data_IF_611545752617
#
_entry.id   IF_611545752617
#
_cell.length_a   1.000
_cell.length_b   1.000
_cell.length_c   1.000
_cell.angle_alpha   90.00
_cell.angle_beta   90.00
_cell.angle_gamma   90.00
#
_symmetry.space_group_name_H-M   'P 1'
#
loop_
_entity.id
_entity.type
_entity.pdbx_description
1 polymer ?
#
# COMPACT_ATOMS: atom_id res chain seq x y z
N UNK A 1 -37.72 -27.35 -13.47
CA UNK A 1 -36.81 -26.45 -12.51
C UNK A 1 -38.17 -25.25 -11.85
N UNK A 2 -38.73 -25.85 -10.26
CA UNK A 2 -39.45 -24.74 -10.23
C UNK A 2 -38.81 -23.18 -10.35
N UNK A 3 -39.63 -21.75 -10.77
CA UNK A 3 -39.09 -20.68 -11.32
C UNK A 3 -38.69 -20.13 -10.21
N UNK A 4 -39.04 -20.06 -9.05
CA UNK A 4 -38.86 -20.13 -7.76
C UNK A 4 -37.35 -19.82 -7.35
N UNK A 5 -36.96 -21.02 -7.53
CA UNK A 5 -35.48 -21.09 -7.32
C UNK A 5 -34.41 -20.25 -8.44
N UNK A 6 -34.60 -20.38 -9.38
CA UNK A 6 -33.83 -19.49 -10.65
C UNK A 6 -34.24 -17.94 -10.34
N UNK A 7 -35.56 -17.38 -10.17
CA UNK A 7 -35.28 -16.31 -9.59
C UNK A 7 -34.51 -15.78 -8.03
N UNK A 8 -34.54 -16.48 -7.10
CA UNK A 8 -34.00 -16.18 -6.33
C UNK A 8 -32.13 -16.38 -6.12
N UNK A 9 -31.55 -17.24 -7.35
CA UNK A 9 -30.33 -17.27 -7.61
C UNK A 9 -29.52 -15.99 -8.68
N UNK A 10 -30.43 -15.48 -9.34
CA UNK A 10 -30.25 -14.32 -9.94
C UNK A 10 -30.69 -13.44 -9.30
N UNK A 11 -31.42 -12.88 -8.12
CA UNK A 11 -31.10 -11.97 -7.11
C UNK A 11 -30.59 -11.63 -6.28
N UNK A 12 -30.04 -12.85 -5.95
CA UNK A 12 -28.65 -13.00 -5.16
C UNK A 12 -27.51 -12.67 -5.70
N UNK A 13 -27.59 -12.91 -7.24
CA UNK A 13 -26.32 -12.06 -7.86
C UNK A 13 -26.40 -10.91 -8.17
N UNK A 14 -27.50 -10.31 -8.26
CA UNK A 14 -27.34 -8.75 -8.42
C UNK A 14 -27.50 -8.19 -7.05
N UNK A 15 -27.91 -8.40 -5.77
CA UNK A 15 -27.86 -8.34 -4.79
C UNK A 15 -26.01 -8.26 -4.29
N UNK A 16 -25.05 -9.13 -4.87
CA UNK A 16 -23.57 -9.21 -4.21
C UNK A 16 -23.12 -8.16 -5.23
N UNK A 17 -23.48 -7.97 -6.88
CA UNK A 17 -23.07 -7.19 -7.66
C UNK A 17 -23.64 -5.45 -6.74
N UNK A 18 -24.46 -5.21 -6.37
CA UNK A 18 -25.66 -3.83 -5.94
C UNK A 18 -24.63 -3.38 -4.81
N UNK A 19 -23.92 -4.53 -4.10
CA UNK A 19 -22.77 -3.86 -2.76
C UNK A 19 -21.65 -3.32 -3.52
N UNK A 20 -21.15 -4.15 -4.65
CA UNK A 20 -19.66 -3.78 -5.53
C UNK A 20 -18.79 -3.97 -4.66
N UNK A 21 -18.29 -4.65 -3.51
CA UNK A 21 -17.46 -4.88 -2.77
C UNK A 21 -17.32 -6.57 -2.66
N UNK A 22 -15.86 -7.14 -3.71
CA UNK A 22 -15.45 -8.00 -3.31
C UNK A 22 -13.97 -8.58 -2.98
N UNK A 23 -13.81 -9.59 -2.28
CA UNK A 23 -12.81 -10.20 -1.55
C UNK A 23 -12.39 -10.61 -2.89
N UNK A 24 -10.99 -10.34 -2.99
CA UNK A 24 -9.71 -10.25 -4.14
C UNK A 24 -8.65 -11.63 -3.35
N UNK A 25 -8.43 -10.88 -2.13
CA UNK A 25 -7.59 -11.72 -1.37
C UNK A 25 -7.56 -11.72 0.04
N UNK A 26 -7.57 -13.05 0.98
CA UNK A 26 -7.16 -12.89 1.98
C UNK A 26 -6.07 -14.24 2.52
N UNK A 27 -5.73 -13.85 4.02
CA UNK A 27 -4.89 -15.07 5.07
C UNK A 27 -5.08 -14.71 6.19
N UNK A 28 -5.20 -16.05 6.88
CA UNK A 28 -5.18 -15.78 8.18
C UNK A 28 -4.14 -15.69 9.15
N UNK A 29 -4.27 -15.28 10.43
CA UNK A 29 -2.48 -15.28 11.32
C UNK A 29 -2.67 -16.18 12.52
N UNK A 30 -1.87 -16.44 12.72
CA UNK A 30 -2.35 -17.49 14.36
C UNK A 30 -2.65 -16.46 14.94
N UNK A 31 -2.68 -16.96 16.75
CA UNK A 31 -3.75 -15.86 17.36
C UNK A 31 -2.62 -16.64 18.52
N UNK A 32 -2.38 -15.41 19.32
CA UNK A 32 -1.56 -14.95 20.59
C UNK A 32 0.50 -14.77 20.36
N UNK A 33 0.40 -14.42 19.12
CA UNK A 33 1.76 -14.35 18.88
C UNK A 33 2.51 -13.02 18.59
N UNK A 34 1.38 -12.20 19.08
CA UNK A 34 2.30 -10.67 19.35
C UNK A 34 2.87 -10.08 20.26
N UNK A 35 4.05 -11.05 20.49
CA UNK A 35 5.63 -10.74 21.30
C UNK A 35 6.73 -10.53 20.31
N UNK A 36 6.24 -9.92 19.38
CA UNK A 36 7.89 -9.57 18.29
C UNK A 36 8.15 -11.46 18.00
N UNK A 37 9.13 -10.92 18.27
CA UNK A 37 10.19 -12.32 18.02
C UNK A 37 9.90 -13.33 19.24
N UNK A 38 9.07 -12.88 20.47
CA UNK A 38 8.04 -13.81 21.02
C UNK A 38 8.49 -13.68 22.38
N UNK A 39 9.42 -12.80 22.67
CA UNK A 39 9.82 -12.64 24.08
C UNK A 39 9.76 -10.98 24.73
N UNK A 40 9.02 -9.91 23.56
CA UNK A 40 9.06 -9.08 23.76
C UNK A 40 7.91 -8.56 25.19
N UNK A 41 8.16 -7.98 25.81
CA UNK A 41 7.13 -7.16 26.76
C UNK A 41 5.99 -6.13 25.99
N UNK A 42 5.30 -5.56 26.07
CA UNK A 42 4.88 -4.61 25.22
C UNK A 42 4.84 -3.35 26.92
N UNK A 43 4.81 -1.90 26.23
CA UNK A 43 4.55 -1.15 27.59
C UNK A 43 3.33 -1.44 28.39
N UNK A 44 3.46 -1.32 29.78
CA UNK A 44 3.30 -1.92 31.32
C UNK A 44 1.77 -0.87 31.17
N UNK A 45 1.45 0.09 30.38
CA UNK A 45 0.21 1.01 30.55
C UNK A 45 -1.00 -0.04 30.41
N UNK A 46 -1.71 -0.38 31.42
CA UNK A 46 -3.14 -1.10 31.13
C UNK A 46 -3.96 -1.02 29.70
N UNK A 47 -3.85 0.18 29.03
CA UNK A 47 -4.20 0.73 27.53
C UNK A 47 -3.73 -0.78 26.31
N UNK A 48 -2.53 -0.48 26.71
CA UNK A 48 -2.23 -1.87 25.49
C UNK A 48 -2.48 -3.41 25.87
N UNK A 49 -3.12 -3.77 26.70
CA UNK A 49 -3.79 -4.61 27.61
C UNK A 49 -2.63 -5.84 27.45
N UNK A 50 -1.10 -6.03 27.84
CA UNK A 50 -0.48 -6.74 28.09
C UNK A 50 -0.18 -7.61 26.47
N UNK A 51 0.02 -6.29 25.14
CA UNK A 51 0.26 -6.62 24.37
C UNK A 51 -1.00 -7.41 22.98
N UNK A 52 -2.31 -7.84 23.68
CA UNK A 52 -2.74 -8.19 23.24
C UNK A 52 -3.73 -7.70 21.89
N UNK A 53 -3.98 -6.20 21.81
CA UNK A 53 -4.54 -5.01 21.19
C UNK A 53 -3.43 -5.12 19.47
N UNK A 54 -2.17 -5.68 19.75
CA UNK A 54 -1.42 -6.31 18.36
C UNK A 54 -1.68 -7.05 17.36
N UNK A 55 -2.81 -8.34 17.82
CA UNK A 55 -2.47 -9.60 17.52
C UNK A 55 -3.17 -9.65 16.62
N UNK A 56 -3.15 -9.57 15.32
CA UNK A 56 -3.83 -9.69 13.99
C UNK A 56 -4.30 -10.79 13.65
N UNK A 57 -5.59 -11.69 13.29
CA UNK A 57 -5.77 -12.95 12.92
C UNK A 57 -6.12 -13.32 11.45
N UNK A 58 -6.58 -11.88 10.57
CA UNK A 58 -6.88 -11.92 9.08
C UNK A 58 -6.68 -10.96 8.44
N UNK A 59 -5.93 -10.81 7.84
CA UNK A 59 -6.16 -9.76 6.12
C UNK A 59 -6.73 -10.11 5.48
N UNK A 60 -7.33 -8.79 4.92
CA UNK A 60 -8.00 -9.08 3.27
C UNK A 60 -8.23 -8.34 2.77
N UNK A 61 -7.61 -8.03 1.63
CA UNK A 61 -8.02 -7.42 -0.09
C UNK A 61 -9.25 -7.44 -0.72
N UNK A 62 -10.29 -6.48 -0.29
CA UNK A 62 -11.22 -6.24 -1.23
C UNK A 62 -11.18 -4.98 -2.07
N UNK A 63 -12.28 -5.15 -3.09
CA UNK A 63 -12.75 -4.58 -4.39
C UNK A 63 -13.73 -4.19 -3.90
N UNK A 64 -13.66 -2.54 -3.97
CA UNK A 64 -14.92 -2.19 -3.94
C UNK A 64 -14.98 -1.21 -5.30
N UNK A 65 -15.78 -1.94 -6.31
CA UNK A 65 -16.21 -1.34 -7.71
C UNK A 65 -17.24 -0.12 -7.65
N UNK A 66 -17.75 0.10 -6.94
CA UNK A 66 -18.53 1.69 -7.10
C UNK A 66 -17.84 2.79 -6.78
N UNK A 67 -16.56 2.52 -5.56
CA UNK A 67 -15.48 3.56 -5.20
C UNK A 67 -14.80 4.07 -6.38
N UNK A 68 -14.16 2.79 -6.71
CA UNK A 68 -12.87 2.23 -7.51
C UNK A 68 -11.46 2.75 -6.57
N UNK A 69 -11.66 1.05 -5.29
CA UNK A 69 -11.23 1.02 -4.06
C UNK A 69 -10.66 0.01 -3.72
N UNK A 70 -9.08 -0.30 -3.68
CA UNK A 70 -8.62 -1.74 -2.51
C UNK A 70 -9.29 -1.00 -0.77
N UNK A 71 -9.76 -1.93 -0.43
CA UNK A 71 -9.52 -1.98 0.80
C UNK A 71 -9.29 -2.76 1.24
N UNK A 72 -8.31 -2.76 2.10
CA UNK A 72 -7.34 -3.23 3.16
C UNK A 72 -8.32 -3.34 4.74
N UNK A 73 -8.55 -4.41 4.78
CA UNK A 73 -8.85 -5.32 6.25
C UNK A 73 -8.28 -6.13 6.77
N UNK A 74 -7.86 -5.02 7.86
CA UNK A 74 -6.79 -6.29 9.25
C UNK A 74 -7.87 -6.41 10.55
N UNK A 75 -7.91 -7.77 10.52
CA UNK A 75 -8.66 -7.95 11.36
C UNK A 75 -8.22 -8.66 12.83
N UNK A 76 -8.08 -8.07 13.90
CA UNK A 76 -7.39 -8.22 15.54
C UNK A 76 -8.41 -9.09 16.40
N UNK A 77 -7.74 -9.77 17.20
CA UNK A 77 -7.94 -10.76 17.85
C UNK A 77 -9.09 -9.98 18.97
N UNK A 78 -8.33 -9.00 19.20
CA UNK A 78 -8.91 -7.91 20.00
C UNK A 78 -8.08 -6.12 19.46
N UNK A 79 -9.29 -5.47 19.51
CA UNK A 79 -8.65 -4.17 18.67
C UNK A 79 -8.05 -3.24 19.83
N UNK A 80 -8.48 -3.59 21.20
CA UNK A 80 -8.34 -2.76 22.07
C UNK A 80 -9.18 -1.13 22.30
N UNK A 81 -10.06 -1.22 21.64
CA UNK A 81 -10.87 -0.19 20.94
C UNK A 81 -10.22 1.20 20.98
N UNK A 82 -10.45 2.49 21.28
CA UNK A 82 -10.17 3.73 21.90
C UNK A 82 -10.45 4.60 22.71
N UNK A 83 -9.03 4.13 23.37
CA UNK A 83 -9.31 4.65 24.78
C UNK A 83 -7.99 5.86 24.72
N UNK A 84 -7.84 6.65 23.86
CA UNK A 84 -7.15 7.59 23.35
C UNK A 84 -7.84 8.76 22.67
N UNK A 85 -9.36 8.62 22.07
CA UNK A 85 -10.00 9.05 21.33
C UNK A 85 -9.97 9.78 20.14
N UNK A 86 -9.26 8.34 19.69
CA UNK A 86 -8.69 8.70 18.20
C UNK A 86 -9.62 9.23 16.97
N UNK A 87 -9.74 9.82 15.66
CA UNK A 87 -10.66 9.70 14.98
C UNK A 87 -10.92 8.41 14.10
N UNK A 88 -9.85 7.61 13.67
CA UNK A 88 -9.75 6.90 13.26
C UNK A 88 -10.49 5.43 13.85
N UNK A 89 -10.96 5.28 15.48
CA UNK A 89 -11.95 4.96 15.93
C UNK A 89 -10.90 3.64 16.76
N UNK A 90 -9.79 3.46 16.08
CA UNK A 90 -8.95 3.04 17.34
C UNK A 90 -6.96 3.67 18.15
N UNK A 91 -6.78 3.45 18.91
CA UNK A 91 -5.36 4.26 19.51
C UNK A 91 -4.23 4.31 19.62
N UNK A 92 -4.15 2.70 19.15
CA UNK A 92 -2.69 1.80 19.86
C UNK A 92 -1.73 1.38 18.53
N UNK A 93 -2.56 1.15 17.21
CA UNK A 93 -1.50 0.38 16.98
C UNK A 93 -0.97 1.25 15.70
N UNK A 94 0.36 0.93 14.72
CA UNK A 94 0.28 1.27 13.87
C UNK A 94 0.64 0.48 12.96
N UNK A 95 -0.12 0.00 12.39
CA UNK A 95 -0.27 -1.08 10.89
C UNK A 95 0.30 -0.49 9.46
N UNK A 96 1.16 -1.25 8.83
CA UNK A 96 2.08 -1.34 7.65
C UNK A 96 1.94 -2.45 6.71
N UNK A 97 1.55 -1.95 5.81
CA UNK A 97 1.10 -2.66 4.48
C UNK A 97 1.99 -2.51 3.24
N UNK A 98 3.18 -3.49 2.93
CA UNK A 98 3.84 -3.40 1.98
C UNK A 98 3.84 -4.12 0.91
N UNK A 99 3.87 -3.70 -0.33
CA UNK A 99 3.08 -4.85 -1.66
C UNK A 99 4.76 -4.76 -2.73
N UNK A 100 4.31 -5.93 -2.79
CA UNK A 100 5.36 -6.19 -3.87
C UNK A 100 4.19 -6.46 -5.47
N UNK A 101 4.37 -5.66 -6.35
CA UNK A 101 3.29 -5.75 -7.50
C UNK A 101 4.30 -6.90 -9.02
N UNK A 102 5.05 -7.58 -8.52
CA UNK A 102 5.78 -8.45 -9.32
C UNK A 102 7.05 -7.56 -9.84
N UNK A 103 7.35 -6.97 -10.31
CA UNK A 103 8.68 -6.17 -10.70
C UNK A 103 10.04 -6.86 -10.78
N UNK A 104 11.01 -6.89 -11.96
CA UNK A 104 11.84 -7.74 -11.18
C UNK A 104 13.37 -6.72 -11.27
N UNK A 105 13.77 -6.99 -9.79
CA UNK A 105 14.94 -6.53 -9.74
C UNK A 105 14.85 -5.67 -8.62
N UNK A 106 15.79 -5.18 -7.32
CA UNK A 106 15.50 -4.71 -5.77
C UNK A 106 15.82 -3.42 -6.72
N UNK A 107 14.79 -2.57 -6.17
CA UNK A 107 14.48 -1.03 -6.71
C UNK A 107 14.95 -0.35 -6.29
N UNK A 108 15.68 -0.81 -4.53
CA UNK A 108 16.14 0.15 -3.75
C UNK A 108 17.95 0.59 -3.71
N UNK A 109 18.46 0.69 -4.63
CA UNK A 109 19.83 1.28 -5.35
C UNK A 109 19.23 3.13 -4.19
N UNK A 110 20.15 3.58 -5.04
CA UNK A 110 20.62 5.37 -4.40
C UNK A 110 19.38 5.76 -4.21
N UNK A 111 18.44 5.56 -4.25
CA UNK A 111 16.57 5.80 -4.11
C UNK A 111 16.52 7.52 -3.77
N UNK A 112 16.16 8.46 -4.44
CA UNK A 112 15.81 10.13 -3.98
C UNK A 112 14.50 10.01 -3.71
N UNK A 113 13.98 10.64 -2.36
CA UNK A 113 12.86 10.30 -2.16
C UNK A 113 12.00 11.78 -2.51
N UNK A 114 10.70 11.54 -3.23
CA UNK A 114 10.15 13.17 -3.19
C UNK A 114 8.67 13.28 -2.31
N UNK A 115 8.69 13.54 -1.21
CA UNK A 115 7.04 13.79 -0.28
C UNK A 115 6.61 15.01 -0.32
N UNK A 116 5.58 14.86 -1.21
CA UNK A 116 4.82 15.77 -1.45
C UNK A 116 3.69 16.33 -0.03
N UNK A 117 4.73 17.42 0.88
CA UNK A 117 3.72 17.07 2.13
C UNK A 117 2.04 18.06 1.83
N UNK A 118 1.26 17.41 2.51
CA UNK A 118 -0.02 17.39 2.72
C UNK A 118 -0.86 19.08 3.02
N UNK A 119 0.27 19.76 4.18
CA UNK A 119 0.29 20.14 5.28
C UNK A 119 0.29 21.70 4.80
N UNK A 120 1.68 22.11 3.50
CA UNK A 120 1.89 23.15 3.11
C UNK A 120 2.00 22.80 1.40
N UNK A 121 1.83 21.39 1.27
CA UNK A 121 2.20 21.34 -0.55
C UNK A 121 3.11 21.58 -1.11
N UNK A 122 4.02 21.45 -0.13
CA UNK A 122 5.94 21.97 -0.76
C UNK A 122 6.15 20.20 -1.11
N UNK A 123 7.31 20.12 -1.87
CA UNK A 123 7.80 18.70 -2.09
C UNK A 123 8.60 18.61 -1.02
N UNK A 124 9.34 18.20 -0.62
CA UNK A 124 10.45 17.49 0.69
C UNK A 124 11.14 16.79 -0.26
N UNK A 125 12.00 16.95 -0.82
CA UNK A 125 12.70 15.74 -1.78
C UNK A 125 14.67 15.82 -1.02
N UNK A 126 14.95 14.06 -0.87
CA UNK A 126 16.24 14.11 -0.49
C UNK A 126 16.16 12.53 -0.49
N UNK A 127 17.92 12.75 -0.62
CA UNK A 127 18.40 10.85 -0.79
C UNK A 127 18.47 10.33 1.23
N UNK A 128 17.71 9.76 1.65
CA UNK A 128 17.64 8.73 3.03
C UNK A 128 17.39 9.92 3.74
N UNK A 129 16.02 10.94 3.65
CA UNK A 129 15.46 11.45 4.81
C UNK A 129 14.27 11.25 5.86
N UNK A 130 14.67 11.95 6.90
CA UNK A 130 13.40 11.94 8.21
C UNK A 130 12.86 13.22 7.73
N UNK A 131 11.53 13.31 7.14
CA UNK A 131 11.05 14.96 7.29
C UNK A 131 10.00 14.82 8.74
N UNK A 132 10.42 15.93 9.26
CA UNK A 132 10.12 16.36 10.56
C UNK A 132 8.31 16.24 10.59
N UNK A 133 8.20 17.16 9.71
CA UNK A 133 7.17 17.27 9.57
C UNK A 133 6.04 16.25 9.53
N UNK A 134 6.19 15.56 8.30
CA UNK A 134 5.16 14.36 7.79
C UNK A 134 6.06 13.06 8.86
N UNK A 135 7.08 13.25 9.46
CA UNK A 135 7.58 11.70 10.54
C UNK A 135 7.25 10.98 9.56
N UNK A 136 7.49 11.12 8.05
CA UNK A 136 7.80 10.24 7.27
C UNK A 136 8.95 9.78 6.96
N UNK A 137 9.77 8.83 6.93
CA UNK A 137 10.84 7.76 6.78
C UNK A 137 11.07 7.22 5.17
N UNK A 138 11.88 7.77 4.52
CA UNK A 138 12.57 7.54 3.11
C UNK A 138 13.69 6.39 3.19
N UNK A 139 13.15 4.93 3.20
CA UNK A 139 14.22 4.13 3.44
C UNK A 139 15.35 4.20 2.66
N UNK A 140 16.43 4.06 2.91
CA UNK A 140 18.02 3.70 2.81
C UNK A 140 18.30 2.71 3.20
N UNK A 141 18.21 1.28 2.41
CA UNK A 141 18.33 -0.41 3.01
C UNK A 141 20.38 -0.29 3.48
N UNK A 142 20.78 0.73 2.69
CA UNK A 142 22.35 0.85 2.83
C UNK A 142 22.94 1.14 4.20
N UNK A 143 21.80 2.06 4.39
CA UNK A 143 22.22 3.18 5.71
C UNK A 143 21.62 2.53 7.04
N UNK A 144 22.30 1.91 7.52
CA UNK A 144 21.66 1.40 9.10
C UNK A 144 21.25 1.86 10.49
N UNK A 145 21.76 2.88 9.87
CA UNK A 145 21.32 4.78 11.06
C UNK A 145 20.31 4.99 11.41
N UNK A 146 19.80 5.01 10.00
CA UNK A 146 18.31 5.21 9.71
C UNK A 146 17.00 4.34 9.96
N UNK A 147 17.42 2.67 9.84
CA UNK A 147 16.81 2.29 10.40
C UNK A 147 15.71 1.92 12.41
N UNK A 148 16.68 3.04 12.72
CA UNK A 148 15.95 3.41 14.10
C UNK A 148 14.65 4.57 13.89
N UNK A 149 14.17 4.65 12.10
CA UNK A 149 12.95 5.44 12.27
C UNK A 149 11.80 4.50 11.26
N UNK A 150 12.53 2.89 11.29
CA UNK A 150 11.50 1.99 10.62
C UNK A 150 10.66 0.98 11.77
N UNK A 151 10.22 -0.12 10.67
CA UNK A 151 10.21 -1.42 12.11
C UNK A 151 10.98 -2.21 12.17
N UNK A 152 12.46 -1.71 11.86
CA UNK A 152 13.92 -1.81 12.15
C UNK A 152 13.89 -3.78 11.39
N UNK A 153 13.27 -3.50 10.48
CA UNK A 153 13.39 -5.18 9.37
C UNK A 153 14.19 -4.71 8.00
N UNK A 154 14.40 -5.95 7.86
CA UNK A 154 14.41 -5.87 5.83
C UNK A 154 13.53 -6.33 5.06
N UNK A 155 13.20 -6.30 3.87
CA UNK A 155 12.48 -7.11 2.84
C UNK A 155 13.07 -7.45 1.75
N UNK A 156 12.81 -8.90 1.81
CA UNK A 156 13.47 -9.87 0.61
C UNK A 156 13.63 -8.97 -0.28
N UNK A 157 14.44 -9.66 -0.74
CA UNK A 157 15.15 -9.04 -1.99
C UNK A 157 14.99 -9.74 -3.26
N UNK A 158 13.97 -10.58 -2.86
CA UNK A 158 13.74 -11.07 -4.10
C UNK A 158 12.02 -10.97 -4.74
N UNK A 159 11.48 -9.91 -3.45
CA UNK A 159 10.32 -9.68 -3.57
C UNK A 159 10.48 -8.08 -2.42
N UNK A 160 10.61 -7.15 -3.71
CA UNK A 160 10.58 -5.98 -2.86
C UNK A 160 9.95 -5.09 -3.16
N UNK A 161 9.07 -4.56 -2.14
CA UNK A 161 8.17 -3.67 -1.88
C UNK A 161 8.28 -2.34 -2.41
N UNK A 162 7.10 -2.00 -3.64
CA UNK A 162 7.42 -1.16 -4.42
C UNK A 162 5.84 0.29 -3.64
N UNK A 163 4.87 -0.48 -3.58
CA UNK A 163 4.15 -0.04 -2.40
C UNK A 163 3.87 0.02 -1.13
N UNK A 164 3.83 1.04 -0.11
CA UNK A 164 3.74 0.82 1.00
C UNK A 164 2.38 1.73 1.67
N UNK A 165 1.97 1.33 2.76
CA UNK A 165 0.45 1.44 3.21
C UNK A 165 0.63 1.93 4.66
N UNK A 166 0.75 3.30 5.25
CA UNK A 166 0.79 3.16 6.91
C UNK A 166 -0.70 3.90 7.41
N UNK A 167 -1.16 3.25 7.93
CA UNK A 167 -2.44 3.33 9.33
C UNK A 167 -2.03 3.06 10.34
N UNK A 168 -2.59 4.55 11.39
CA UNK A 168 -2.17 4.90 12.62
C UNK A 168 -3.87 5.15 13.15
N UNK A 169 -3.80 5.93 13.99
CA UNK A 169 -4.80 6.74 14.78
C UNK A 169 -4.25 8.22 14.61
N UNK A 170 -5.54 9.02 14.39
CA UNK A 170 -5.22 10.35 13.73
C UNK A 170 -5.94 11.13 14.76
N UNK A 171 -5.69 12.29 15.38
CA UNK A 171 -6.23 13.39 16.03
C UNK A 171 -5.68 15.01 15.24
N UNK A 172 -6.69 15.59 15.01
CA UNK A 172 -7.23 16.65 14.79
C UNK A 172 -6.50 16.86 13.58
N UNK A 173 -5.07 17.73 12.89
CA UNK A 173 -4.56 18.16 11.53
C UNK A 173 -3.74 16.98 11.19
N UNK A 174 -3.58 15.94 12.44
CA UNK A 174 -2.36 14.81 11.87
C UNK A 174 -2.32 14.49 10.77
N UNK A 175 -0.91 14.62 10.25
CA UNK A 175 -1.11 13.63 8.83
C UNK A 175 -0.29 12.10 9.40
N UNK A 176 -1.06 10.78 9.74
CA UNK A 176 -1.09 9.90 9.80
C UNK A 176 -0.79 8.81 9.11
N UNK A 177 -2.03 8.72 7.73
CA UNK A 177 -2.30 7.64 7.31
C UNK A 177 -1.91 8.22 5.85
N UNK A 178 -1.05 7.35 5.31
CA UNK A 178 0.22 7.42 4.16
C UNK A 178 -0.71 6.27 2.76
N UNK A 179 0.01 6.77 1.72
CA UNK A 179 0.33 5.80 0.87
C UNK A 179 1.62 6.54 0.33
N UNK A 180 2.43 5.25 0.18
CA UNK A 180 3.70 5.96 -0.82
C UNK A 180 3.86 4.69 -1.51
N UNK A 181 4.54 5.13 -3.36
CA UNK A 181 4.40 4.48 -4.28
C UNK A 181 5.67 4.73 -4.97
N UNK A 182 6.37 3.57 -4.95
CA UNK A 182 7.96 4.06 -5.83
C UNK A 182 7.70 3.67 -6.91
N UNK A 183 8.32 4.63 -8.18
CA UNK A 183 8.86 4.81 -9.36
C UNK A 183 10.41 4.13 -9.61
N UNK A 184 10.12 2.96 -9.97
CA UNK A 184 11.27 1.84 -9.91
C UNK A 184 12.37 2.71 -10.54
N UNK A 185 11.90 3.53 -12.07
CA UNK A 185 12.66 3.59 -13.00
C UNK A 185 12.85 5.11 -12.99
N UNK A 186 12.16 6.01 -12.26
CA UNK A 186 12.25 7.27 -12.21
C UNK A 186 13.43 7.46 -10.78
N UNK A 187 13.19 6.58 -9.86
CA UNK A 187 14.16 6.27 -8.33
C UNK A 187 13.59 7.31 -7.62
N UNK A 188 12.22 7.09 -7.58
CA UNK A 188 11.65 8.09 -6.68
C UNK A 188 11.03 7.83 -6.10
N UNK A 189 10.11 8.14 -4.74
CA UNK A 189 8.97 7.38 -3.94
C UNK A 189 7.93 9.14 -3.78
N UNK A 190 6.25 8.79 -4.23
CA UNK A 190 5.52 9.72 -4.21
C UNK A 190 4.80 9.04 -2.93
N UNK A 191 4.68 10.28 -2.09
CA UNK A 191 3.95 10.22 -0.89
C UNK A 191 2.62 10.88 -0.90
N UNK A 192 1.60 10.26 -0.67
CA UNK A 192 -0.05 10.33 -0.38
C UNK A 192 -0.50 10.66 0.69
N UNK A 193 -1.71 11.37 1.28
CA UNK A 193 -2.53 10.89 2.21
C UNK A 193 -3.44 9.93 1.82
N UNK A 194 -3.31 8.81 3.08
CA UNK A 194 -4.81 7.96 2.77
C UNK A 194 -6.07 8.54 3.17
N UNK A 195 -7.05 8.37 2.28
CA UNK A 195 -8.04 9.68 2.71
C UNK A 195 -9.16 8.97 3.77
N UNK A 196 -9.18 7.88 3.50
CA UNK A 196 -9.77 7.46 4.77
C UNK A 196 -9.74 5.82 5.64
N UNK A 197 -9.80 5.68 6.77
CA UNK A 197 -8.98 4.57 7.65
C UNK A 197 -10.40 4.75 8.77
N UNK A 198 -11.24 4.23 8.85
CA UNK A 198 -11.92 3.32 10.19
C UNK A 198 -11.94 2.42 11.16
N UNK A 199 -12.48 2.05 12.08
CA UNK A 199 -12.95 0.69 12.41
C UNK A 199 -14.10 0.18 12.20
N UNK A 200 -14.07 -1.29 12.04
CA UNK A 200 -15.66 -2.19 11.79
C UNK A 200 -15.16 -3.30 12.83
N UNK A 201 -15.58 -3.11 13.74
CA UNK A 201 -15.95 -4.37 15.04
C UNK A 201 -14.16 -4.68 15.10
N UNK A 202 -13.74 -5.45 15.16
CA UNK A 202 -12.02 -5.49 15.95
C UNK A 202 -11.75 -5.49 14.78
N UNK A 203 -11.60 -4.72 13.51
CA UNK A 203 -11.26 -4.61 12.37
C UNK A 203 -10.52 -3.58 12.09
N UNK A 204 -9.19 -3.00 11.59
CA UNK A 204 -9.28 -1.75 10.88
C UNK A 204 -9.33 -1.67 9.69
N UNK A 205 -10.03 -0.72 8.87
CA UNK A 205 -10.29 -0.53 7.46
C UNK A 205 -9.23 0.57 6.80
N UNK A 206 -8.59 0.11 5.97
CA UNK A 206 -7.97 1.41 4.83
C UNK A 206 -8.60 1.29 3.92
N UNK A 207 -9.42 2.62 2.89
CA UNK A 207 -9.63 3.03 1.60
C UNK A 207 -9.07 3.43 0.77
N UNK A 208 -8.03 2.62 -0.06
CA UNK A 208 -7.09 3.08 -0.72
C UNK A 208 -8.04 3.07 -2.28
N UNK A 209 -7.97 4.59 -2.72
CA UNK A 209 -8.53 4.54 -4.11
C UNK A 209 -7.41 4.19 -5.30
N UNK A 210 -8.02 3.76 -5.92
CA UNK A 210 -6.88 2.80 -7.49
C UNK A 210 -5.82 4.15 -8.07
N UNK A 211 -6.46 5.34 -7.99
CA UNK A 211 -5.32 6.57 -8.23
C UNK A 211 -4.10 6.69 -7.67
N UNK A 212 -4.35 6.55 -6.31
CA UNK A 212 -3.09 6.79 -5.45
C UNK A 212 -1.84 5.16 -5.57
N UNK A 213 -2.39 3.81 -6.37
CA UNK A 213 -1.74 3.09 -6.40
C UNK A 213 -1.64 2.46 -8.48
N UNK A 214 -0.89 3.83 -8.97
CA UNK A 214 -1.36 3.47 -10.60
C UNK A 214 -0.98 2.35 -10.44
N UNK A 215 -1.30 1.48 -12.04
CA UNK A 215 -0.80 0.78 -12.44
C UNK A 215 0.98 0.21 -13.15
N UNK A 216 1.76 -0.49 -12.29
CA UNK A 216 2.71 -0.41 -12.70
C UNK A 216 3.64 -1.12 -14.42
N UNK A 217 2.38 -1.57 -15.66
CA UNK A 217 2.20 -1.23 -16.47
C UNK A 217 0.40 -0.90 -17.08
N UNK A 218 1.51 -0.62 -18.48
CA UNK A 218 -0.13 0.54 -19.27
C UNK A 218 -0.93 -0.71 -19.84
N UNK A 219 -1.19 -1.95 -18.71
CA UNK A 219 -2.00 -2.33 -19.69
C UNK A 219 -2.90 -2.47 -18.29
N UNK A 220 -4.27 -2.03 -18.31
CA UNK A 220 -4.96 -1.66 -17.22
C UNK A 220 -5.37 -3.53 -15.91
N UNK A 221 -4.77 -4.47 -16.18
CA UNK A 221 -4.70 -5.50 -15.87
C UNK A 221 -4.58 -5.88 -14.58
N UNK A 222 -3.60 -4.85 -13.64
CA UNK A 222 -2.60 -5.12 -12.62
C UNK A 222 -4.17 -5.11 -11.11
N UNK A 223 -4.54 -5.59 -11.08
CA UNK A 223 -5.24 -5.06 -9.67
C UNK A 223 -6.37 -5.99 -9.46
N UNK A 224 -6.12 -6.44 -7.66
CA UNK A 224 -5.02 -7.35 -7.43
C UNK A 224 -4.73 -8.36 -8.05
N UNK A 225 -3.33 -8.83 -8.57
CA UNK A 225 -2.85 -9.98 -8.95
C UNK A 225 -2.53 -11.41 -8.12
N UNK A 226 -3.13 -12.33 -8.60
CA UNK A 226 -2.34 -13.50 -8.20
C UNK A 226 -0.81 -13.44 -7.38
N UNK A 227 -0.35 -12.88 -8.27
CA UNK A 227 1.35 -12.12 -8.14
C UNK A 227 1.81 -11.63 -7.33
N UNK A 228 0.85 -10.88 -6.78
CA UNK A 228 0.68 -10.02 -5.49
C UNK A 228 1.49 -10.27 -4.20
N UNK A 229 2.15 -9.97 -3.49
CA UNK A 229 3.20 -10.19 -2.36
C UNK A 229 2.99 -9.03 -1.45
N UNK A 230 2.51 -9.51 -0.12
CA UNK A 230 2.46 -8.39 0.47
C UNK A 230 3.37 -9.00 2.09
N UNK A 231 3.58 -8.28 2.94
CA UNK A 231 4.21 -7.62 3.98
C UNK A 231 3.21 -6.90 4.75
N UNK A 232 2.47 -7.33 5.94
CA UNK A 232 1.21 -6.52 6.93
C UNK A 232 2.11 -6.90 8.04
N UNK A 233 2.39 -5.46 9.29
CA UNK A 233 3.43 -5.79 10.30
C UNK A 233 1.90 -4.47 10.81
N UNK A 234 2.94 -4.93 12.49
CA UNK A 234 1.83 -4.50 13.54
C UNK A 234 2.82 -3.93 14.20
N UNK A 235 3.39 -2.41 14.55
CA UNK A 235 4.16 -1.31 15.14
C UNK A 235 3.09 -1.16 16.47
N UNK A 236 3.40 -0.65 17.74
CA UNK A 236 2.95 0.42 18.59
C UNK A 236 3.08 1.85 18.16
N UNK A 237 1.64 2.37 18.33
CA UNK A 237 1.63 3.88 17.74
C UNK A 237 2.34 4.62 18.97
N UNK A 238 3.02 5.53 18.83
CA UNK A 238 3.93 6.42 19.39
C UNK A 238 3.76 7.81 18.62
N UNK A 239 2.83 9.04 18.73
CA UNK A 239 2.54 10.12 18.19
C UNK A 239 4.44 10.79 17.59
N UNK A 240 5.19 10.91 18.64
CA UNK A 240 6.51 11.57 19.00
C UNK A 240 7.43 11.01 18.77
N UNK A 241 7.20 9.02 18.82
CA UNK A 241 8.47 8.01 18.57
C UNK A 241 8.96 8.49 17.68
N UNK A 242 10.41 7.69 16.95
CA UNK A 242 10.84 8.39 15.75
C UNK A 242 10.01 7.10 14.99
N UNK A 243 9.70 7.48 13.63
CA UNK A 243 8.96 6.38 12.60
C UNK A 243 7.27 6.57 13.19
N UNK A 244 7.07 7.33 13.87
CA UNK A 244 5.74 7.09 15.12
C UNK A 244 5.51 5.69 15.64
N UNK A 245 6.49 4.85 16.04
CA UNK A 245 6.71 3.78 16.80
C UNK A 245 7.13 3.67 18.35
N UNK A 246 6.36 3.18 19.12
CA UNK A 246 7.36 2.86 20.24
C UNK A 246 8.74 2.42 20.09
N UNK A 247 9.03 3.39 21.18
CA UNK A 247 10.13 3.00 21.62
C UNK A 247 10.82 1.62 22.44
N UNK A 248 11.64 0.97 21.48
CA UNK A 248 12.33 -0.44 22.83
C UNK A 248 13.16 -0.39 23.05
N UNK A 249 13.28 -0.42 24.77
CA UNK A 249 14.72 -0.74 25.98
C UNK A 249 14.37 -2.13 26.28
N UNK A 250 15.81 -2.13 26.51
CA UNK A 250 16.08 -3.47 28.30
C UNK A 250 14.79 -3.96 28.61
N UNK A 251 14.46 -2.87 29.38
CA UNK A 251 13.29 -3.50 30.50
C UNK A 251 11.85 -2.44 29.54
N UNK A 252 10.94 -2.87 29.75
CA UNK A 252 9.60 -2.29 29.55
C UNK A 252 9.26 -1.35 30.28
N UNK A 253 8.47 -0.20 30.16
CA UNK A 253 8.13 0.90 31.36
C UNK A 253 6.68 1.13 30.47
N UNK A 254 5.83 2.01 30.99
CA UNK A 254 4.38 2.48 31.04
C UNK A 254 4.43 2.63 29.50
N UNK A 255 4.98 3.51 29.01
CA UNK A 255 5.34 3.91 27.43
C UNK A 255 6.37 3.22 26.38
N UNK A 256 6.85 2.54 27.03
CA UNK A 256 7.96 2.01 26.45
C UNK A 256 7.97 0.16 26.60
N UNK A 257 8.44 -0.60 25.38
CA UNK A 257 8.78 -1.73 24.88
C UNK A 257 9.71 -2.38 25.48
N UNK A 258 9.64 -3.89 26.29
CA UNK A 258 10.58 -4.48 26.61
C UNK A 258 11.42 -5.56 25.69
N UNK A 259 12.56 -5.36 25.22
CA UNK A 259 13.32 -6.66 24.34
C UNK A 259 14.01 -7.01 25.37
N UNK A 260 14.41 -7.00 26.88
CA UNK A 260 15.32 -7.60 26.86
C UNK A 260 16.65 -6.71 27.19
N UNK A 261 17.90 -7.51 28.16
CA UNK A 261 18.97 -6.57 28.37
C UNK A 261 19.82 -7.50 27.39
N UNK A 262 20.47 -8.72 26.83
CA UNK A 262 20.48 -9.35 25.96
C UNK A 262 20.75 -8.69 24.71
N UNK A 263 19.88 -7.81 24.35
CA UNK A 263 19.45 -6.98 23.08
C UNK A 263 20.22 -5.67 22.90
N UNK A 264 20.68 -4.74 24.26
CA UNK A 264 21.21 -3.69 24.25
C UNK A 264 21.68 -3.11 23.09
N UNK A 265 22.63 -3.66 22.33
CA UNK A 265 23.89 -3.81 21.44
C UNK A 265 22.65 -3.34 20.00
N UNK A 266 21.68 -4.08 19.89
CA UNK A 266 20.48 -4.19 18.26
C UNK A 266 20.00 -2.78 18.82
N UNK A 267 19.14 -2.52 20.27
CA UNK A 267 18.38 -0.96 20.51
C UNK A 267 19.67 -0.37 19.74
N UNK A 268 20.72 -0.24 20.33
CA UNK A 268 21.41 1.09 20.33
C UNK A 268 21.82 1.11 18.59
N UNK A 269 22.30 0.37 17.96
CA UNK A 269 22.44 -0.08 16.69
C UNK A 269 21.04 0.13 15.64
N UNK A 270 19.86 0.06 16.16
CA UNK A 270 18.76 0.26 15.89
C UNK A 270 18.03 -1.08 14.59
N UNK A 271 18.84 -2.05 14.63
CA UNK A 271 18.67 -3.16 13.81
C UNK A 271 17.74 -4.16 14.68
N UNK A 272 17.21 -4.20 15.98
CA UNK A 272 16.42 -4.41 16.59
C UNK A 272 14.52 -4.24 16.08
N UNK A 273 14.32 -5.13 15.65
CA UNK A 273 12.65 -5.12 14.74
C UNK A 273 11.93 -4.43 15.56
N UNK A 274 11.14 -3.63 15.35
CA UNK A 274 10.28 -2.92 16.49
C UNK A 274 8.85 -3.00 16.27
N UNK A 275 8.23 -4.54 16.03
CA UNK A 275 7.15 -5.06 15.88
C UNK A 275 6.79 -6.07 16.50
N UNK A 276 5.24 -5.99 16.93
CA UNK A 276 4.48 -6.89 17.76
C UNK A 276 4.28 -7.81 16.74
N UNK A 277 4.09 -7.81 15.57
CA UNK A 277 3.11 -8.91 14.82
C UNK A 277 3.19 -8.40 13.21
N UNK A 278 3.13 -9.77 12.82
CA UNK A 278 3.48 -9.90 10.90
C UNK A 278 2.54 -10.92 10.86
N UNK A 279 1.80 -10.53 9.25
CA UNK A 279 0.77 -11.60 8.62
C UNK A 279 1.92 -12.87 8.20
N UNK A 280 1.76 -14.00 8.97
CA UNK A 280 2.38 -15.17 9.07
C UNK A 280 3.39 -15.56 10.21
N UNK A 281 4.21 -16.35 10.56
CA UNK A 281 5.23 -16.65 11.64
C UNK A 281 6.00 -15.64 12.24
N UNK A 282 5.67 -15.05 13.12
CA UNK A 282 7.15 -14.46 13.96
C UNK A 282 8.29 -14.52 13.98
N UNK A 283 8.29 -16.11 13.32
CA UNK A 283 9.98 -16.64 13.79
C UNK A 283 10.98 -15.28 12.98
N UNK A 284 10.93 -15.19 11.83
CA UNK A 284 11.85 -14.35 11.05
C UNK A 284 12.47 -13.21 11.93
N UNK A 285 11.11 -12.55 13.14
CA UNK A 285 11.75 -11.49 13.64
C UNK A 285 12.85 -12.13 14.76
N UNK A 286 13.77 -13.58 14.73
CA UNK A 286 14.37 -13.84 15.68
C UNK A 286 16.12 -13.72 15.56
N UNK A 287 15.85 -13.34 13.66
CA UNK A 287 16.98 -13.32 13.06
C UNK A 287 17.75 -12.10 12.88
N UNK A 288 17.51 -11.04 13.64
CA UNK A 288 18.42 -9.96 13.77
C UNK A 288 19.58 -10.48 14.58
N UNK A 289 20.82 -9.51 14.70
CA UNK A 289 21.65 -9.31 15.51
C UNK A 289 22.13 -7.77 15.48
N UNK A 290 23.23 -6.88 16.10
CA UNK A 290 23.54 -5.76 16.56
C UNK A 290 23.93 -5.34 15.01
N UNK A 291 24.51 -5.89 14.27
CA UNK A 291 24.89 -5.45 12.90
C UNK A 291 24.09 -5.56 11.58
N UNK A 292 23.05 -6.50 12.37
CA UNK A 292 22.12 -6.49 10.62
C UNK A 292 20.38 -6.98 11.44
N UNK A 293 19.85 -6.31 10.66
CA UNK A 293 18.23 -6.45 10.65
C UNK A 293 17.64 -7.51 10.29
N UNK A 294 16.83 -8.29 11.26
CA UNK A 294 16.09 -9.18 10.57
C UNK A 294 15.28 -8.96 8.97
N UNK A 295 15.38 -10.06 8.38
CA UNK A 295 14.33 -9.90 7.16
C UNK A 295 13.42 -10.48 6.97
N UNK A 296 12.07 -10.08 6.33
CA UNK A 296 11.01 -10.71 6.18
C UNK A 296 10.75 -11.37 4.65
N UNK A 297 9.98 -11.82 4.62
CA UNK A 297 9.87 -13.21 3.23
C UNK A 297 7.75 -12.55 3.15
N UNK A 298 7.58 -12.31 2.26
CA UNK A 298 6.06 -11.84 1.90
C UNK A 298 5.42 -13.16 2.18
N UNK A 299 4.64 -12.85 2.21
CA UNK A 299 2.89 -13.47 1.78
C UNK A 299 2.12 -13.34 0.62
N UNK A 300 2.17 -14.95 0.31
CA UNK A 300 1.37 -15.15 -1.03
C UNK A 300 -0.38 -15.47 -0.27
N UNK A 301 -1.25 -14.65 -0.49
CA UNK A 301 -2.39 -14.46 -0.26
C UNK A 301 -3.45 -15.29 -0.94
N UNK A 302 -4.46 -16.40 -0.63
CA UNK A 302 -5.56 -17.16 -1.07
C UNK A 302 -6.32 -16.14 -1.76
N UNK A 303 -6.63 -16.67 -3.17
CA UNK A 303 -7.85 -15.86 -3.49
C UNK A 303 -8.73 -15.79 -3.32
N UNK A 304 -9.78 -15.23 -3.20
CA UNK A 304 -11.32 -14.91 -2.70
C UNK A 304 -12.03 -15.52 -4.02
N UNK A 305 -13.33 -14.45 -3.73
CA UNK A 305 -14.65 -14.65 -4.90
C UNK A 305 -14.48 -13.78 -6.12
N UNK A 306 -13.12 -13.23 -6.41
CA UNK A 306 -13.22 -12.05 -7.47
C UNK A 306 -13.02 -12.91 -8.75
N UNK A 307 -13.99 -13.02 -9.84
CA UNK A 307 -13.86 -13.33 -10.94
C UNK A 307 -12.58 -13.02 -11.38
N UNK A 308 -11.11 -13.57 -11.59
CA UNK A 308 -10.07 -13.63 -12.58
C UNK A 308 -10.79 -13.41 -14.17
N UNK A 309 -10.64 -12.09 -14.64
CA UNK A 309 -10.80 -12.15 -16.04
C UNK A 309 -9.39 -12.10 -16.52
N UNK A 310 -9.03 -13.69 -17.01
CA UNK A 310 -7.92 -14.10 -17.75
C UNK A 310 -7.89 -13.46 -19.04
N UNK A 311 -7.69 -11.88 -19.07
CA UNK A 311 -7.56 -11.39 -20.70
C UNK A 311 -6.49 -12.24 -21.18
N UNK A 312 -6.53 -13.18 -22.20
CA UNK A 312 -5.49 -13.71 -22.88
C UNK A 312 -5.60 -12.66 -23.97
N UNK A 313 -5.31 -11.21 -23.81
CA UNK A 313 -5.31 -10.09 -24.59
C UNK A 313 -3.52 -10.59 -24.99
N UNK A 314 -3.84 -11.63 -26.56
CA UNK A 314 -3.04 -11.61 -27.22
C UNK A 314 -3.17 -10.58 -28.03
N UNK A 315 -1.81 -9.51 -28.06
CA UNK A 315 -1.62 -7.98 -28.68
C UNK A 315 -1.66 -8.57 -29.97
N UNK A 316 -2.78 -8.55 -31.01
CA UNK A 316 -2.54 -8.74 -32.40
C UNK A 316 -2.41 -7.80 -33.43
N UNK A 317 -1.90 -5.87 -32.70
CA UNK A 317 -2.44 -5.30 -33.58
C UNK A 317 -1.47 -4.22 -32.98
N UNK A 318 -0.21 -3.73 -33.34
CA UNK A 318 -0.08 -2.17 -33.09
C UNK A 318 -0.55 -1.29 -34.27
N UNK A 319 -1.45 -0.37 -34.00
CA UNK A 319 -1.91 0.66 -34.81
C UNK A 319 -1.12 1.81 -35.01
N UNK A 320 -0.33 2.50 -35.71
CA UNK A 320 0.19 3.63 -36.20
C UNK A 320 -0.45 4.99 -35.40
N UNK A 321 -0.70 5.68 -34.13
CA UNK A 321 -1.60 6.48 -34.51
C UNK A 321 -0.79 7.83 -34.12
N UNK A 322 -0.95 9.07 -35.19
CA UNK A 322 0.00 10.02 -35.47
C UNK A 322 -0.40 11.20 -34.71
N UNK A 323 0.60 11.24 -33.88
CA UNK A 323 0.20 12.59 -32.93
C UNK A 323 0.98 13.87 -33.13
N UNK A 324 0.34 14.84 -33.42
CA UNK A 324 0.91 16.24 -34.38
C UNK A 324 1.12 17.03 -32.91
N UNK A 325 2.04 17.43 -32.48
CA UNK A 325 1.99 18.91 -31.46
C UNK A 325 2.59 19.92 -32.21
N UNK A 326 1.55 20.80 -31.46
CA UNK A 326 1.88 22.42 -32.41
C UNK A 326 2.20 23.22 -31.51
N UNK A 327 3.18 23.65 -31.30
CA UNK A 327 4.01 24.52 -29.92
C UNK A 327 4.45 26.11 -30.97
N UNK A 328 4.03 26.72 -29.78
CA UNK A 328 3.79 28.05 -30.10
C UNK A 328 4.91 29.02 -29.62
N UNK A 329 5.93 29.54 -30.93
CA UNK A 329 7.06 29.99 -30.12
C UNK A 329 7.01 31.71 -30.24
N UNK A 330 7.00 32.50 -30.04
CA UNK A 330 6.59 34.12 -29.54
C UNK A 330 7.89 34.53 -28.81
N UNK A 331 9.13 35.04 -30.56
CA UNK A 331 9.99 35.73 -29.92
C UNK A 331 10.06 37.09 -29.79
N UNK A 332 10.22 38.00 -28.78
CA UNK A 332 10.23 39.12 -28.63
C UNK A 332 11.57 39.83 -28.47
N UNK A 333 12.09 40.71 -29.41
CA UNK A 333 13.17 41.13 -29.71
C UNK A 333 13.03 42.63 -29.62
N UNK A 334 13.86 43.62 -28.61
CA UNK A 334 13.36 45.08 -28.41
C UNK A 334 15.42 45.55 -28.98
N UNK A 335 15.45 46.13 -29.66
CA UNK A 335 16.05 46.74 -30.37
C UNK A 335 16.46 48.42 -29.91
N UNK A 336 17.66 48.89 -29.10
CA UNK A 336 17.54 50.39 -28.82
C UNK A 336 18.09 50.98 -29.68
N UNK A 337 17.47 51.85 -30.29
CA UNK A 337 17.74 53.24 -30.57
C UNK A 337 16.36 54.40 -31.13
N UNK A 338 16.53 55.60 -30.01
CA UNK A 338 16.12 56.85 -30.10
C UNK A 338 14.77 56.80 -30.69
N UNK A 339 14.19 55.80 -31.33
CA UNK A 339 12.54 55.97 -31.13
C UNK A 339 12.28 54.70 -30.85
N UNK A 340 11.16 54.33 -29.88
CA UNK A 340 10.21 52.86 -29.86
C UNK A 340 9.61 52.42 -30.92
N UNK A 341 9.99 51.76 -31.29
CA UNK A 341 9.48 50.99 -32.02
C UNK A 341 9.43 49.31 -31.79
N UNK A 342 8.25 48.48 -31.43
CA UNK A 342 8.26 46.95 -31.10
C UNK A 342 7.94 46.34 -32.09
N UNK A 343 8.63 45.25 -32.39
CA UNK A 343 8.23 44.02 -33.35
C UNK A 343 7.95 43.12 -32.69
N UNK A 344 6.62 42.97 -33.02
CA UNK A 344 6.31 40.70 -31.99
C UNK A 344 6.33 40.44 -33.48
N UNK A 345 7.43 39.22 -33.49
CA UNK A 345 7.49 37.91 -34.61
C UNK A 345 6.70 36.46 -34.32
N UNK A 346 5.34 36.14 -34.41
CA UNK A 346 5.19 34.97 -34.28
C UNK A 346 5.90 33.35 -35.40
N UNK A 347 5.75 32.64 -34.71
CA UNK A 347 6.30 31.62 -35.45
C UNK A 347 6.10 30.52 -34.85
N UNK A 348 5.61 29.03 -35.69
CA UNK A 348 4.62 27.85 -35.59
C UNK A 348 5.91 27.04 -35.56
N UNK A 349 6.26 26.25 -34.93
CA UNK A 349 6.89 24.94 -35.34
C UNK A 349 6.00 23.35 -34.88
N UNK A 350 5.87 22.96 -35.98
CA UNK A 350 5.04 21.32 -36.01
C UNK A 350 5.85 20.62 -36.23
N UNK A 351 5.77 20.09 -35.10
CA UNK A 351 6.18 18.62 -34.92
C UNK A 351 5.64 17.32 -35.42
N UNK A 352 5.74 16.68 -36.09
CA UNK A 352 4.71 15.11 -36.17
C UNK A 352 5.87 14.05 -35.83
N UNK A 353 4.57 13.01 -34.93
CA UNK A 353 5.75 12.16 -34.25
C UNK A 353 4.57 10.49 -34.75
N UNK A 354 5.14 9.47 -35.02
CA UNK A 354 4.32 8.35 -35.13
C UNK A 354 4.68 7.76 -33.90
N UNK A 355 3.82 7.13 -33.41
CA UNK A 355 3.54 6.52 -32.14
C UNK A 355 3.00 5.22 -31.98
N UNK A 356 3.20 3.95 -32.09
CA UNK A 356 2.44 2.66 -31.91
C UNK A 356 1.86 2.64 -30.75
N UNK A 357 0.21 2.66 -31.01
CA UNK A 357 -0.26 2.61 -29.85
C UNK A 357 -0.69 0.80 -29.58
N UNK A 358 -0.86 0.26 -28.75
CA UNK A 358 -1.31 -1.14 -28.50
C UNK A 358 -3.21 -0.74 -28.67
N UNK A 359 -3.76 -1.13 -29.49
CA UNK A 359 -5.36 -0.55 -29.55
C UNK A 359 -5.61 -2.48 -29.00
N UNK A 360 -6.46 -2.00 -28.20
CA UNK A 360 -7.51 -3.34 -27.59
C UNK A 360 -8.90 -2.79 -27.97
N UNK A 361 -9.36 -4.00 -28.33
CA UNK A 361 -10.78 -3.83 -29.10
C UNK A 361 -11.45 -3.49 -28.29
N UNK A 362 -12.25 -2.89 -28.62
CA UNK A 362 -13.62 -2.40 -27.57
C UNK A 362 -14.70 -3.73 -27.41
N UNK A 363 -14.36 -4.88 -28.11
CA UNK A 363 -15.05 -6.27 -28.11
C UNK A 363 -14.23 -7.01 -27.11
N UNK A 364 -13.48 -6.47 -26.36
CA UNK A 364 -12.32 -6.97 -25.00
C UNK A 364 -13.64 -6.59 -23.95
N UNK A 365 -14.42 -5.38 -23.89
CA UNK A 365 -14.91 -5.30 -22.55
C UNK A 365 -16.37 -5.86 -22.44
N UNK A 366 -16.38 -6.64 -24.11
CA UNK A 366 -17.75 -7.65 -24.01
C UNK A 366 -17.43 -8.93 -23.22
N UNK A 367 -16.18 -9.65 -23.74
CA UNK A 367 -15.67 -9.98 -23.64
C UNK A 367 -15.43 -10.72 -21.44
N UNK A 368 -15.62 -9.18 -20.94
CA UNK A 368 -15.70 -9.59 -19.52
C UNK A 368 -17.12 -9.64 -19.08
N UNK A 369 -18.02 -9.12 -19.74
CA UNK A 369 -19.86 -9.52 -19.62
C UNK A 369 -19.95 -10.83 -19.88
N UNK A 370 -19.37 -11.54 -21.43
CA UNK A 370 -20.03 -12.72 -21.36
C UNK A 370 -19.09 -13.55 -20.85
N UNK A 371 -17.77 -13.60 -20.36
CA UNK A 371 -17.40 -14.45 -19.13
C UNK A 371 -18.31 -14.49 -17.83
N UNK A 372 -18.65 -13.95 -17.52
CA UNK A 372 -19.70 -13.53 -16.64
C UNK A 372 -21.31 -14.06 -16.63
N UNK A 373 -21.67 -14.15 -17.98
CA UNK A 373 -22.75 -14.79 -18.39
C UNK A 373 -22.24 -16.14 -18.56
N UNK A 374 -21.13 -16.45 -18.95
CA UNK A 374 -20.97 -17.72 -19.33
C UNK A 374 -20.65 -18.74 -18.01
N UNK A 375 -19.91 -17.97 -17.04
CA UNK A 375 -20.06 -18.13 -15.18
C UNK A 375 -21.25 -18.60 -14.68
N UNK A 376 -22.32 -17.81 -14.83
CA UNK A 376 -23.41 -18.08 -14.66
C UNK A 376 -24.19 -19.41 -15.09
N UNK A 377 -24.17 -19.22 -17.40
CA UNK A 377 -25.00 -20.58 -17.21
C UNK A 377 -24.33 -21.63 -16.94
N UNK A 378 -22.66 -22.09 -16.82
CA UNK A 378 -21.85 -23.34 -16.45
C UNK A 378 -22.55 -23.38 -14.70
N UNK A 379 -22.92 -22.58 -14.18
CA UNK A 379 -23.21 -22.72 -12.37
C UNK A 379 -24.51 -23.22 -12.76
N UNK A 380 -25.86 -22.68 -13.56
CA UNK A 380 -26.82 -23.19 -14.49
C UNK A 380 -27.05 -24.60 -14.63
N UNK A 381 -25.71 -25.22 -15.78
CA UNK A 381 -25.48 -26.33 -16.29
C UNK A 381 -25.39 -27.62 -14.75
N UNK A 382 -24.07 -27.29 -14.17
CA UNK A 382 -23.90 -27.73 -13.12
C UNK A 382 -25.16 -27.85 -11.84
N UNK A 383 -25.95 -27.07 -11.87
CA UNK A 383 -26.84 -27.23 -10.90
C UNK A 383 -28.53 -28.11 -11.69
N UNK A 384 -28.03 -28.57 -12.69
CA UNK A 384 -29.37 -29.29 -14.12
C UNK A 384 -28.81 -31.00 -13.61
N UNK A 385 -27.32 -30.89 -13.42
CA UNK A 385 -26.82 -32.22 -13.42
C UNK A 385 -26.67 -33.29 -11.44
N UNK A 386 -27.10 -32.68 -10.72
CA UNK A 386 -27.82 -33.02 -9.39
C UNK A 386 -29.14 -32.65 -9.18
#
# INVERSE_FOLDING_TARGET
MNSKYGLLIIMLATLIYAQGLFTVQTATDPKGDFNGPGWYTPPLNPVFKNGTVFDITKFEVLYNASSDALILRITFSDLGGNPLNSETGFSLQYIQVYIHRGFPGNPWGTVSCSVLRPEDGNPAAGNAFYDEATRFFCPDPANLTQFKYTPGVKFSSSAPWDVAIFIGPKWGNDTVNLVAVADVTGGTISVSPLPRVYTQGSSVVAVVPRKLIPPTTRFMSDFPQPTWRYYVLVTAYDRNGPGRIIQFATQADASKAGAGSANASAIASGTLPRVFDVLGPNAPLRTFSKDSPATLEPQALSWGNFPLAYTTSTVNRLVPVTVTKTDTLTVTETATATQYITTTATSYVTQTQQIYVPYVDPVSYVVLGIGVLAGIAGALAAARRK
#
